data_IF_921250843428
#
_entry.id   IF_921250843428
#
_cell.length_a   1.000
_cell.length_b   1.000
_cell.length_c   1.000
_cell.angle_alpha   90.00
_cell.angle_beta   90.00
_cell.angle_gamma   90.00
#
_symmetry.space_group_name_H-M   'P 1'
#
loop_
_entity.id
_entity.type
_entity.pdbx_description
1 polymer ?
#
# COMPACT_ATOMS: atom_id res chain seq x y z
N UNK A 1 -1.82 4.27 24.52
CA UNK A 1 -1.98 3.41 23.41
C UNK A 1 -1.24 4.23 22.05
N UNK A 2 -0.82 3.05 21.42
CA UNK A 2 0.21 3.45 20.54
C UNK A 2 -0.15 3.05 18.96
N UNK A 3 -0.91 4.69 18.02
CA UNK A 3 -0.93 4.54 16.98
C UNK A 3 0.49 4.72 15.98
N UNK A 4 0.11 4.48 14.74
CA UNK A 4 0.97 4.05 13.76
C UNK A 4 0.41 4.85 12.38
N UNK A 5 0.86 5.14 11.79
CA UNK A 5 1.05 5.91 10.20
C UNK A 5 1.43 4.28 9.45
N UNK A 6 0.93 3.63 8.08
CA UNK A 6 1.37 3.28 7.23
C UNK A 6 0.97 3.58 5.93
N UNK A 7 2.27 4.77 5.34
CA UNK A 7 2.23 5.63 4.44
C UNK A 7 2.31 4.80 2.73
N UNK A 8 1.56 5.03 2.11
CA UNK A 8 2.05 4.41 0.85
C UNK A 8 1.14 5.61 -0.54
N UNK A 9 1.77 5.13 -1.61
CA UNK A 9 1.06 5.53 -3.00
C UNK A 9 -0.15 5.02 -3.05
N UNK A 10 0.05 3.33 -3.28
CA UNK A 10 -1.26 2.37 -3.26
C UNK A 10 -1.62 2.61 -4.39
N UNK A 11 -0.83 2.14 -5.67
CA UNK A 11 -1.21 2.49 -7.04
C UNK A 11 -0.88 1.20 -7.50
N UNK A 12 -1.97 0.09 -7.99
CA UNK A 12 -3.18 0.25 -6.89
C UNK A 12 -2.74 -0.32 -4.89
N UNK A 13 -3.18 -0.42 -4.08
CA UNK A 13 -3.08 -1.51 -2.98
C UNK A 13 -3.21 -3.22 -3.56
N UNK A 14 -1.64 -3.59 -3.00
CA UNK A 14 -1.95 -5.20 -3.12
C UNK A 14 -1.98 -5.91 -1.94
N UNK A 15 -2.06 -7.36 -1.89
CA UNK A 15 -1.90 -8.50 -1.15
C UNK A 15 -0.45 -8.43 -0.03
N UNK A 16 0.45 -7.62 -0.64
CA UNK A 16 1.94 -7.15 0.02
C UNK A 16 1.28 -6.20 1.20
N UNK A 17 0.99 -5.08 0.25
CA UNK A 17 -0.08 -4.27 1.58
C UNK A 17 -0.71 -4.19 2.43
N UNK A 18 -1.79 -5.34 1.53
CA UNK A 18 -2.71 -6.15 2.94
C UNK A 18 -2.37 -6.71 4.10
N UNK A 19 -1.47 -7.67 3.34
CA UNK A 19 -0.11 -8.23 5.08
C UNK A 19 0.40 -7.56 5.89
N UNK A 20 1.01 -6.60 5.57
CA UNK A 20 1.43 -5.75 6.39
C UNK A 20 1.04 -4.75 7.66
N UNK A 21 -0.35 -4.19 6.42
CA UNK A 21 -1.37 -3.47 7.63
C UNK A 21 -2.46 -4.89 8.60
N UNK A 22 -2.23 -5.71 8.06
CA UNK A 22 -2.97 -6.78 8.79
C UNK A 22 -1.74 -6.82 10.31
N UNK A 23 -0.72 -7.17 9.54
CA UNK A 23 0.11 -7.30 10.96
C UNK A 23 0.15 -6.50 11.74
N UNK A 24 0.77 -4.95 11.09
CA UNK A 24 1.22 -3.76 12.17
C UNK A 24 -0.42 -3.64 12.99
N UNK A 25 -1.33 -3.81 12.54
CA UNK A 25 -2.72 -3.57 12.57
C UNK A 25 -2.84 -4.95 14.36
N UNK A 26 -2.03 -5.72 14.38
CA UNK A 26 -2.47 -6.88 15.57
C UNK A 26 -1.33 -5.88 16.14
N UNK A 27 -0.57 -5.09 16.20
CA UNK A 27 0.52 -4.44 17.19
C UNK A 27 0.13 -3.11 17.78
N UNK A 28 -0.47 -2.82 16.72
CA UNK A 28 -0.54 -1.18 17.41
C UNK A 28 -2.01 -1.00 17.38
N UNK A 29 -2.40 0.23 18.43
CA UNK A 29 -4.07 0.45 19.04
C UNK A 29 -4.66 0.66 17.15
N UNK A 30 -4.34 1.74 16.95
CA UNK A 30 -5.00 1.87 15.64
C UNK A 30 -3.71 1.80 14.60
N UNK A 31 -3.99 1.92 13.51
CA UNK A 31 -3.91 2.25 12.10
C UNK A 31 -3.61 2.98 11.37
N UNK A 32 -3.23 4.39 11.11
CA UNK A 32 -4.13 4.77 10.05
C UNK A 32 -3.00 4.83 8.66
N UNK A 33 -3.81 4.18 7.62
CA UNK A 33 -3.17 3.99 5.81
C UNK A 33 -3.28 5.44 5.66
N UNK A 34 -1.58 5.69 4.99
CA UNK A 34 -1.68 6.76 4.49
C UNK A 34 -1.79 7.01 2.99
N UNK A 35 -2.36 7.55 2.39
CA UNK A 35 -2.44 7.60 0.86
C UNK A 35 -1.99 9.18 0.26
N UNK A 36 -0.69 8.74 -0.05
CA UNK A 36 -0.64 9.52 -0.65
C UNK A 36 -0.45 10.61 -1.86
N UNK A 37 -0.80 12.02 -1.42
CA UNK A 37 -1.75 12.09 -3.18
C UNK A 37 -0.69 12.96 -3.94
N UNK A 38 0.40 13.23 -3.43
CA UNK A 38 1.52 13.83 -4.78
C UNK A 38 2.72 13.06 -5.11
N UNK A 39 2.91 11.80 -5.55
CA UNK A 39 3.59 10.71 -5.45
C UNK A 39 4.15 11.59 -7.03
N UNK A 40 5.70 11.77 -7.17
CA UNK A 40 6.16 11.70 -7.70
C UNK A 40 6.54 11.29 -9.15
N UNK A 41 5.62 10.41 -9.39
CA UNK A 41 5.77 8.83 -10.12
C UNK A 41 4.10 9.58 -10.96
N UNK A 42 3.76 9.28 -11.87
CA UNK A 42 2.89 9.35 -12.45
C UNK A 42 1.76 7.60 -11.91
N UNK A 43 1.30 7.87 -11.17
CA UNK A 43 0.18 6.95 -11.01
C UNK A 43 -0.97 6.66 -12.19
N UNK A 44 -1.09 5.43 -12.14
CA UNK A 44 -2.27 4.81 -12.91
C UNK A 44 -3.82 5.24 -12.56
N UNK A 45 -4.10 5.44 -10.98
CA UNK A 45 -5.48 5.76 -10.29
C UNK A 45 -4.93 7.21 -9.51
N UNK A 46 -5.84 7.86 -9.87
CA UNK A 46 -6.25 9.05 -9.12
C UNK A 46 -6.47 9.05 -7.85
N UNK A 47 -6.32 9.92 -6.72
CA UNK A 47 -6.05 9.88 -5.58
C UNK A 47 -7.48 9.58 -4.72
N UNK A 48 -8.78 9.63 -5.52
CA UNK A 48 -10.01 8.93 -5.38
C UNK A 48 -9.68 8.14 -5.34
N UNK A 49 -9.28 7.40 -6.42
CA UNK A 49 -9.38 5.81 -7.19
C UNK A 49 -8.59 5.34 -5.90
N UNK A 50 -7.90 5.44 -5.52
CA UNK A 50 -6.88 4.40 -5.09
C UNK A 50 -7.08 4.40 -3.03
N UNK A 51 -7.83 5.80 -3.11
CA UNK A 51 -8.73 6.03 -1.48
C UNK A 51 -9.54 4.82 -1.29
N UNK A 52 -10.36 4.94 -2.25
CA UNK A 52 -11.68 3.99 -2.20
C UNK A 52 -10.96 2.19 -2.96
N UNK A 53 -10.02 2.02 -3.07
CA UNK A 53 -9.40 0.51 -3.65
C UNK A 53 -9.17 0.48 -2.39
N UNK A 54 -8.01 1.18 -1.58
CA UNK A 54 -7.31 0.92 -0.30
C UNK A 54 -8.57 0.63 1.20
N UNK A 55 -9.64 2.24 0.77
CA UNK A 55 -10.65 1.57 1.84
C UNK A 55 -11.33 0.10 1.71
N UNK A 56 -11.71 -0.51 0.79
CA UNK A 56 -12.42 -1.80 0.56
C UNK A 56 -11.94 -3.17 0.70
N UNK A 57 -10.19 -2.90 0.03
CA UNK A 57 -9.12 -3.76 0.67
C UNK A 57 -9.31 -3.75 2.17
N UNK A 58 -8.95 -2.91 3.03
CA UNK A 58 -9.15 -2.68 4.49
C UNK A 58 -10.26 -2.84 5.35
N UNK A 59 -11.49 -2.86 4.81
CA UNK A 59 -12.65 -2.53 5.19
C UNK A 59 -12.86 -3.84 6.68
N UNK A 60 -11.98 -4.89 6.39
CA UNK A 60 -12.22 -6.12 6.83
C UNK A 60 -11.58 -5.94 8.51
N UNK A 61 -10.69 -4.99 8.47
CA UNK A 61 -9.88 -4.87 9.31
C UNK A 61 -10.54 -3.20 10.77
N UNK A 62 -11.02 -3.85 11.89
CA UNK A 62 -11.63 -2.74 12.62
C UNK A 62 -10.93 -1.42 12.92
N UNK A 63 -9.50 -1.54 13.24
CA UNK A 63 -8.55 -0.85 13.64
C UNK A 63 -7.87 0.45 12.74
N UNK A 64 -7.98 -0.29 11.78
CA UNK A 64 -7.71 0.41 10.44
C UNK A 64 -8.28 1.55 10.21
N UNK A 65 -7.88 3.13 9.34
CA UNK A 65 -8.35 4.07 8.86
C UNK A 65 -7.42 4.45 7.60
N UNK A 66 -8.68 4.80 7.00
CA UNK A 66 -7.72 5.18 5.53
C UNK A 66 -7.56 6.74 5.41
N UNK A 67 -6.96 7.10 5.33
CA UNK A 67 -6.59 8.82 4.72
C UNK A 67 -5.80 9.59 4.08
N UNK A 68 -6.34 10.02 3.04
CA UNK A 68 -5.22 11.09 2.32
C UNK A 68 -4.27 11.56 2.72
N UNK A 69 -3.00 12.26 2.73
CA UNK A 69 -2.09 13.39 2.76
C UNK A 69 -1.38 13.58 1.70
N UNK A 70 -0.85 14.61 2.03
CA UNK A 70 -0.25 16.02 0.78
C UNK A 70 1.07 16.62 1.41
N UNK A 71 1.67 16.26 3.10
CA UNK A 71 2.36 17.08 3.83
C UNK A 71 3.69 16.18 3.64
N UNK A 72 4.44 16.60 4.34
CA UNK A 72 5.87 15.44 4.73
C UNK A 72 4.83 14.01 5.98
N UNK A 73 5.79 13.17 5.70
CA UNK A 73 4.88 12.25 6.35
C UNK A 73 5.45 11.80 7.97
N UNK A 74 6.28 12.65 7.88
CA UNK A 74 6.28 12.71 9.35
C UNK A 74 5.32 13.89 10.39
N UNK A 75 5.14 14.97 9.06
CA UNK A 75 3.91 15.97 9.60
C UNK A 75 3.09 14.81 9.58
N UNK A 76 2.70 14.59 8.60
CA UNK A 76 1.25 13.45 8.77
C UNK A 76 1.23 12.97 9.79
N UNK A 77 1.94 12.22 10.57
CA UNK A 77 2.25 10.76 11.67
C UNK A 77 1.89 12.34 12.88
N UNK A 78 2.56 13.17 12.97
CA UNK A 78 2.22 14.22 14.54
C UNK A 78 0.77 14.80 14.02
N UNK A 79 0.42 15.17 13.28
CA UNK A 79 -1.16 15.64 12.85
C UNK A 79 -1.85 14.25 12.91
N UNK A 80 -1.25 13.38 12.92
CA UNK A 80 -2.44 12.09 13.12
C UNK A 80 -2.22 11.59 14.47
N UNK A 81 -1.51 12.21 15.31
CA UNK A 81 -1.37 11.72 16.84
C UNK A 81 -0.58 10.31 16.47
N UNK A 82 -0.10 10.25 15.95
CA UNK A 82 0.93 9.00 15.66
C UNK A 82 2.53 9.01 15.84
N UNK A 83 2.76 7.93 16.56
CA UNK A 83 4.12 8.18 17.21
C UNK A 83 5.09 7.04 16.13
N UNK A 84 4.25 6.09 15.32
CA UNK A 84 5.54 5.49 14.54
C UNK A 84 5.04 5.15 13.08
N UNK A 85 5.78 5.24 12.19
CA UNK A 85 5.73 5.17 10.96
C UNK A 85 6.08 3.09 10.73
N UNK A 86 5.22 2.97 9.90
CA UNK A 86 5.41 2.03 9.30
C UNK A 86 6.14 1.31 7.78
N UNK A 87 6.70 0.74 7.84
CA UNK A 87 7.59 0.36 6.27
C UNK A 87 7.50 -1.04 5.93
N UNK A 88 7.26 -1.18 4.70
CA UNK A 88 8.25 -2.68 4.24
C UNK A 88 8.57 -2.61 3.49
N UNK A 89 10.02 -3.89 3.78
CA UNK A 89 11.35 -4.10 3.04
C UNK A 89 11.62 -4.90 2.55
N UNK A 90 10.98 -5.08 1.36
CA UNK A 90 11.08 -6.40 0.32
C UNK A 90 12.31 -6.58 -0.26
N UNK A 91 13.69 -5.88 -0.53
CA UNK A 91 14.30 -6.46 -1.66
C UNK A 91 15.75 -5.14 -0.33
N UNK A 92 17.10 -5.60 -0.72
CA UNK A 92 18.14 -4.84 -0.17
C UNK A 92 18.19 -3.14 -0.34
N UNK A 93 17.61 -3.06 -1.45
CA UNK A 93 17.35 -1.68 -2.02
C UNK A 93 16.38 -1.16 -1.17
N UNK A 94 16.05 -1.39 -0.96
CA UNK A 94 14.67 -0.91 -0.11
C UNK A 94 15.25 -0.59 1.28
N UNK A 95 16.13 -1.19 1.88
CA UNK A 95 16.34 -1.42 2.91
C UNK A 95 17.48 0.25 3.56
N UNK A 96 18.20 0.43 2.16
CA UNK A 96 19.11 1.59 1.81
C UNK A 96 17.90 2.96 2.26
N UNK A 97 17.12 2.88 1.34
CA UNK A 97 16.46 3.69 1.11
C UNK A 97 15.58 3.98 2.58
N UNK A 98 15.10 3.26 2.94
CA UNK A 98 14.23 3.71 4.55
C UNK A 98 14.91 3.64 5.47
N UNK A 99 16.44 3.02 5.79
CA UNK A 99 16.80 3.50 6.67
C UNK A 99 17.40 5.31 6.18
N UNK A 100 17.94 5.50 4.97
CA UNK A 100 17.89 7.51 4.72
C UNK A 100 16.73 8.29 4.96
N UNK A 101 15.79 7.54 5.11
CA UNK A 101 14.50 8.49 5.37
C UNK A 101 14.03 8.41 6.68
N UNK A 102 14.31 7.43 7.43
CA UNK A 102 14.14 7.42 8.83
C UNK A 102 14.99 7.51 9.68
N UNK A 103 16.52 8.31 9.14
CA UNK A 103 17.25 9.11 9.66
C UNK A 103 16.51 10.74 9.66
N UNK A 104 16.25 10.84 8.37
CA UNK A 104 16.07 12.32 8.04
C UNK A 104 14.38 12.47 8.94
N UNK A 105 13.81 11.54 8.82
CA UNK A 105 12.34 11.62 9.34
C UNK A 105 12.58 11.90 11.47
N UNK A 106 14.02 11.42 11.74
CA UNK A 106 14.22 11.53 12.94
C UNK A 106 15.26 12.87 13.55
N UNK A 107 15.86 13.52 12.20
CA UNK A 107 16.06 15.04 12.76
C UNK A 107 14.48 15.76 12.81
N UNK A 108 13.73 15.70 11.86
CA UNK A 108 12.56 16.92 11.86
C UNK A 108 11.27 16.27 13.04
N UNK A 109 11.34 14.98 13.63
CA UNK A 109 11.23 14.47 14.82
C UNK A 109 11.41 13.48 15.84
N UNK A 110 12.05 13.94 16.90
CA UNK A 110 12.47 12.78 18.15
C UNK A 110 11.81 11.80 18.24
N UNK A 111 10.38 12.19 18.38
CA UNK A 111 8.89 11.59 19.06
C UNK A 111 8.38 10.62 18.14
N UNK A 112 9.11 10.70 16.77
CA UNK A 112 8.59 9.74 16.04
C UNK A 112 9.52 8.42 15.12
N UNK A 113 9.44 7.34 15.61
CA UNK A 113 10.14 6.33 15.19
C UNK A 113 9.36 5.34 14.19
N UNK A 114 10.62 5.13 13.58
CA UNK A 114 10.17 3.96 11.86
C UNK A 114 10.53 2.30 12.43
N UNK A 115 9.61 1.64 12.14
CA UNK A 115 9.08 0.27 12.47
C UNK A 115 9.13 -0.74 10.73
N UNK A 116 9.98 -1.25 10.43
CA UNK A 116 10.34 -2.07 8.84
C UNK A 116 9.97 -3.62 9.10
N UNK A 117 8.62 -3.78 8.78
CA UNK A 117 8.14 -4.91 8.38
C UNK A 117 8.99 -6.25 7.11
N UNK A 118 9.27 -6.82 7.61
CA UNK A 118 9.86 -8.05 6.27
C UNK A 118 8.29 -8.68 6.05
N UNK A 119 8.18 -8.77 4.52
CA UNK A 119 7.11 -9.15 4.16
C UNK A 119 6.87 -10.57 4.11
N UNK A 120 5.77 -11.12 4.31
CA UNK A 120 5.61 -12.96 4.30
C UNK A 120 6.22 -13.43 3.01
N UNK A 121 6.66 -14.25 2.81
CA UNK A 121 7.81 -15.05 1.54
C UNK A 121 6.97 -14.88 0.31
N UNK A 122 5.48 -15.29 0.37
CA UNK A 122 4.82 -15.10 -0.78
C UNK A 122 4.67 -13.83 -1.68
N UNK A 123 4.76 -12.99 -0.77
CA UNK A 123 4.69 -11.20 -1.25
C UNK A 123 6.07 -10.72 -1.38
N UNK A 124 7.30 -11.02 -1.38
CA UNK A 124 8.50 -10.57 -0.86
C UNK A 124 8.80 -10.01 -2.48
N UNK A 125 8.33 -10.87 -3.85
CA UNK A 125 8.64 -10.01 -5.09
C UNK A 125 7.67 -8.62 -5.10
N UNK A 126 6.27 -8.74 -4.70
CA UNK A 126 5.08 -7.91 -5.14
C UNK A 126 5.24 -6.46 -4.73
N UNK A 127 5.48 -6.16 -5.98
CA UNK A 127 4.89 -4.58 -5.80
C UNK A 127 4.07 -3.86 -7.09
N UNK A 128 3.25 -2.48 -6.60
CA UNK A 128 2.35 -2.18 -7.28
C UNK A 128 2.91 -2.14 -8.77
N UNK A 129 4.12 -1.32 -8.77
CA UNK A 129 4.55 -1.79 -10.47
C UNK A 129 4.65 -2.86 -11.11
N UNK A 130 5.01 -4.30 -10.66
CA UNK A 130 5.39 -5.62 -11.13
C UNK A 130 3.23 -5.84 -11.56
N UNK A 131 2.47 -5.71 -10.47
CA UNK A 131 1.14 -5.57 -10.49
C UNK A 131 0.66 -5.01 -12.02
N UNK A 132 0.82 -3.44 -12.12
CA UNK A 132 0.33 -3.20 -13.05
C UNK A 132 1.16 -3.59 -14.53
N UNK A 133 2.10 -4.12 -14.51
CA UNK A 133 2.74 -4.78 -15.65
C UNK A 133 2.48 -5.86 -15.98
N UNK A 134 1.99 -6.44 -15.05
CA UNK A 134 1.38 -7.90 -15.20
C UNK A 134 -0.28 -7.79 -15.99
N UNK A 135 -1.17 -6.98 -14.95
CA UNK A 135 -2.41 -6.54 -15.44
C UNK A 135 -2.49 -6.03 -17.08
N UNK A 136 -1.41 -4.67 -17.50
CA UNK A 136 -1.17 -4.13 -18.47
C UNK A 136 -1.12 -5.47 -19.91
N UNK A 137 -0.44 -6.29 -19.51
CA UNK A 137 -0.01 -7.70 -20.40
C UNK A 137 -1.28 -8.91 -20.21
N UNK A 138 -2.35 -8.72 -19.46
CA UNK A 138 -3.21 -9.71 -19.81
C UNK A 138 -2.58 -10.93 -18.47
N UNK A 139 -1.88 -10.95 -17.88
CA UNK A 139 -1.34 -12.04 -17.04
C UNK A 139 -2.05 -12.09 -15.75
N UNK A 140 -1.78 -13.09 -15.09
CA UNK A 140 -2.67 -13.77 -13.60
C UNK A 140 -2.59 -12.75 -12.51
N UNK A 141 -3.30 -12.34 -12.19
CA UNK A 141 -3.22 -11.69 -11.01
C UNK A 141 -4.20 -11.93 -9.62
N UNK A 142 -4.62 -12.89 -9.65
CA UNK A 142 -5.41 -13.63 -8.84
C UNK A 142 -5.01 -14.07 -7.28
N UNK A 143 -3.96 -13.89 -7.50
CA UNK A 143 -2.88 -14.17 -6.49
C UNK A 143 -2.42 -13.03 -5.30
N UNK A 144 -2.07 -11.53 -6.17
CA UNK A 144 -1.30 -10.65 -6.55
C UNK A 144 -2.86 -9.36 -5.58
N UNK A 145 -3.90 -9.69 -6.09
CA UNK A 145 -4.27 -8.75 -5.55
C UNK A 145 -6.00 -8.75 -5.03
N UNK A 146 -6.67 -8.34 -4.44
CA UNK A 146 -8.29 -8.43 -4.76
C UNK A 146 -8.56 -8.41 -5.37
N UNK A 147 -10.25 -9.25 -5.66
CA UNK A 147 -11.22 -9.18 -6.89
C UNK A 147 -11.56 -7.48 -7.20
N UNK A 148 -12.11 -6.59 -6.37
CA UNK A 148 -12.25 -5.00 -6.44
C UNK A 148 -11.10 -4.71 -6.87
N UNK A 149 -9.42 -4.47 -6.86
CA UNK A 149 -8.60 -4.09 -7.25
C UNK A 149 -8.25 -4.33 -8.80
N UNK A 150 -8.81 -5.95 -8.74
CA UNK A 150 -8.46 -6.62 -10.38
C UNK A 150 -8.97 -6.06 -11.21
N UNK A 151 -10.84 -6.27 -10.75
CA UNK A 151 -11.49 -5.35 -11.92
C UNK A 151 -10.85 -3.61 -12.06
N UNK A 152 -10.79 -3.41 -10.95
CA UNK A 152 -10.65 -1.72 -11.52
C UNK A 152 -8.83 -1.54 -12.51
N UNK A 153 -8.12 -2.42 -12.16
CA UNK A 153 -6.89 -2.52 -13.05
C UNK A 153 -7.60 -3.05 -14.68
N UNK A 154 -8.32 -4.06 -14.84
CA UNK A 154 -8.91 -4.73 -16.13
C UNK A 154 -9.50 -3.25 -16.90
N UNK A 155 -10.35 -2.44 -16.11
CA UNK A 155 -10.87 -1.39 -16.63
C UNK A 155 -10.46 -0.27 -17.00
N UNK A 156 -9.06 -0.13 -16.06
CA UNK A 156 -8.04 0.84 -16.67
C UNK A 156 -7.67 0.77 -17.58
N UNK A 157 -7.05 -0.49 -17.79
CA UNK A 157 -6.55 -0.93 -18.73
C UNK A 157 -7.14 -0.84 -20.44
N UNK A 158 -8.60 -1.00 -19.89
CA UNK A 158 -9.34 -1.02 -20.69
C UNK A 158 -9.67 -2.49 -21.67
N UNK A 159 -8.97 -3.81 -21.30
CA UNK A 159 -9.10 -5.13 -20.99
C UNK A 159 -10.96 -5.58 -20.83
N UNK A 160 -11.33 -5.45 -21.92
CA UNK A 160 -12.77 -5.88 -22.14
C UNK A 160 -12.95 -7.36 -21.78
N UNK A 161 -14.27 -7.92 -21.13
CA UNK A 161 -13.89 -9.33 -20.73
C UNK A 161 -14.56 -9.89 -21.83
N UNK A 162 -13.82 -10.60 -22.77
CA UNK A 162 -13.80 -11.22 -23.77
C UNK A 162 -14.24 -12.62 -22.92
N UNK A 163 -15.20 -12.60 -22.61
CA UNK A 163 -15.72 -14.07 -22.07
C UNK A 163 -15.20 -15.92 -23.21
N UNK A 164 -14.20 -16.43 -22.01
CA UNK A 164 -13.71 -17.40 -22.05
C UNK A 164 -14.98 -18.26 -22.24
N UNK A 165 -15.65 -18.39 -23.79
CA UNK A 165 -16.00 -19.13 -24.35
C UNK A 165 -15.90 -20.51 -24.09
N UNK A 166 -16.17 -21.33 -22.78
CA UNK A 166 -15.24 -22.41 -22.58
C UNK A 166 -15.78 -23.63 -24.04
N UNK A 167 -15.02 -23.63 -24.73
CA UNK A 167 -15.34 -24.98 -25.74
C UNK A 167 -13.92 -25.96 -25.79
N UNK A 168 -14.31 -26.25 -24.82
CA UNK A 168 -13.67 -28.25 -24.54
C UNK A 168 -14.41 -28.99 -25.31
N UNK A 169 -13.72 -29.69 -26.00
CA UNK A 169 -14.29 -30.76 -27.30
C UNK A 169 -12.82 -31.34 -27.25
#
# INVERSE_FOLDING_TARGET
MTRAIFPASFDPITRGHIDIATRAARIFNELIVGVYSRPQKNTLFSIQERLALTKDALAHISNIQVREYSTLTVEFAKASNASVIVRGLRVASDFEWELQLSLMNRTLDTDVETICFMPSQQYAFLSSSMLKDIAKNNGPLEALAPDHVIEALKIKYNHHMNGRSNNHR
#
